data_IF_367648861601
#
_entry.id   IF_367648861601
#
_cell.length_a   1.000
_cell.length_b   1.000
_cell.length_c   1.000
_cell.angle_alpha   90.00
_cell.angle_beta   90.00
_cell.angle_gamma   90.00
#
_symmetry.space_group_name_H-M   'P 1'
#
loop_
_entity.id
_entity.type
_entity.pdbx_description
1 polymer ?
#
# COMPACT_ATOMS: atom_id res chain seq x y z
N UNK A 1 -19.86 6.79 11.34
CA UNK A 1 -20.30 5.93 10.28
C UNK A 1 -18.28 5.63 10.08
N UNK A 2 -17.53 4.79 10.89
CA UNK A 2 -16.22 4.41 10.33
C UNK A 2 -15.85 2.94 10.48
N UNK A 3 -17.03 1.95 10.38
CA UNK A 3 -16.84 0.70 10.30
C UNK A 3 -16.28 -0.15 9.07
N UNK A 4 -16.89 0.63 7.63
CA UNK A 4 -16.44 -0.24 6.66
C UNK A 4 -15.01 0.20 6.38
N UNK A 5 -14.21 0.96 6.44
CA UNK A 5 -13.20 0.74 6.12
C UNK A 5 -12.05 0.47 6.64
N UNK A 6 -12.32 -0.76 8.49
CA UNK A 6 -11.52 -0.95 8.91
C UNK A 6 -12.20 -2.63 8.71
N UNK A 7 -13.09 -3.02 7.92
CA UNK A 7 -13.35 -4.68 7.82
C UNK A 7 -12.80 -4.41 6.07
N UNK A 8 -12.63 -3.64 5.22
CA UNK A 8 -11.85 -3.61 3.88
C UNK A 8 -10.32 -3.73 4.06
N UNK A 9 -9.71 -3.37 5.35
CA UNK A 9 -8.37 -3.48 5.42
C UNK A 9 -8.34 -4.74 6.21
N UNK A 10 -8.90 -5.26 6.97
CA UNK A 10 -8.91 -6.80 7.25
C UNK A 10 -9.05 -8.07 6.71
N UNK A 11 -9.85 -7.65 5.67
CA UNK A 11 -10.27 -8.38 4.24
C UNK A 11 -9.22 -8.15 3.43
N UNK A 12 -8.34 -7.35 3.47
CA UNK A 12 -6.95 -6.85 2.46
C UNK A 12 -6.50 -7.72 3.06
N UNK A 13 -6.23 -7.80 4.22
CA UNK A 13 -5.22 -8.65 5.40
C UNK A 13 -5.46 -10.04 5.40
N UNK A 14 -6.21 -10.70 5.31
CA UNK A 14 -7.30 -11.70 5.36
C UNK A 14 -6.35 -12.24 3.76
N UNK A 15 -6.51 -12.11 2.90
CA UNK A 15 -6.83 -12.59 1.81
C UNK A 15 -5.09 -11.95 0.79
N UNK A 16 -4.14 -11.56 1.73
CA UNK A 16 -2.94 -11.14 1.14
C UNK A 16 -2.25 -12.39 2.30
N UNK A 17 -2.59 -13.00 3.61
CA UNK A 17 -2.50 -14.26 4.12
C UNK A 17 -2.27 -15.36 3.16
N UNK A 18 -3.13 -15.71 2.23
CA UNK A 18 -3.22 -16.46 1.21
C UNK A 18 -2.05 -16.43 -0.05
N UNK A 19 -2.01 -15.27 -0.21
CA UNK A 19 -0.77 -14.71 -1.35
C UNK A 19 0.57 -14.28 -1.11
N UNK A 20 1.08 -14.96 -1.74
CA UNK A 20 2.80 -14.44 -1.27
C UNK A 20 3.35 -12.96 -2.26
N UNK A 21 2.14 -12.71 -3.08
CA UNK A 21 2.43 -11.31 -3.74
C UNK A 21 0.69 -10.87 -3.50
N UNK A 22 0.61 -9.32 -3.44
CA UNK A 22 -0.44 -8.77 -2.99
C UNK A 22 0.10 -7.44 -4.11
N UNK A 23 -1.29 -7.70 -5.07
CA UNK A 23 -0.85 -6.58 -5.49
C UNK A 23 -2.40 -5.31 -5.56
N UNK A 24 -1.81 -4.20 -5.51
CA UNK A 24 -2.45 -3.03 -5.20
C UNK A 24 -2.54 -2.03 -6.30
N UNK A 25 -3.87 -1.89 -6.90
CA UNK A 25 -4.25 -0.55 -7.82
C UNK A 25 -4.99 0.68 -6.98
N UNK A 26 -3.56 1.72 -7.55
CA UNK A 26 -3.45 2.39 -7.09
C UNK A 26 -4.05 4.24 -8.10
N UNK A 27 -4.92 3.39 -9.88
CA UNK A 27 -5.14 4.92 -10.18
C UNK A 27 -6.13 5.31 -9.86
N UNK A 28 -7.00 4.76 -9.12
CA UNK A 28 -8.14 5.62 -8.50
C UNK A 28 -7.37 6.66 -7.21
N UNK A 29 -6.09 6.69 -6.81
CA UNK A 29 -5.54 7.60 -5.54
C UNK A 29 -5.28 8.84 -5.99
N UNK A 30 -5.77 9.70 -5.86
CA UNK A 30 -5.34 10.91 -6.38
C UNK A 30 -4.50 11.85 -5.65
N UNK A 31 -4.55 11.37 -3.92
CA UNK A 31 -4.22 12.24 -2.86
C UNK A 31 -3.86 11.04 -1.88
N UNK A 32 -2.69 11.23 -0.87
CA UNK A 32 -2.90 10.69 0.31
C UNK A 32 -1.77 11.68 0.71
N UNK A 33 -2.09 11.88 2.33
CA UNK A 33 -1.75 12.49 3.22
C UNK A 33 -0.28 11.64 4.16
N UNK A 34 0.12 12.36 5.05
CA UNK A 34 1.61 11.82 5.38
C UNK A 34 1.25 10.79 6.38
N UNK A 35 0.09 10.97 7.23
CA UNK A 35 -0.14 9.95 7.94
C UNK A 35 -1.14 9.00 7.56
N UNK A 36 -1.65 8.88 6.16
CA UNK A 36 -2.09 7.43 5.39
C UNK A 36 -0.99 7.33 4.66
N UNK A 37 -0.07 7.53 4.17
CA UNK A 37 1.16 6.77 3.68
C UNK A 37 2.62 6.04 4.70
N UNK A 38 2.12 6.61 6.23
CA UNK A 38 2.55 6.16 7.46
C UNK A 38 2.07 4.87 7.74
N UNK A 39 0.69 4.70 7.58
CA UNK A 39 -0.62 3.73 7.64
C UNK A 39 -0.02 2.62 6.77
N UNK A 40 -0.17 3.03 5.53
CA UNK A 40 0.21 2.11 4.23
C UNK A 40 1.97 1.62 5.05
N UNK A 41 2.44 2.22 5.14
CA UNK A 41 4.18 2.17 5.42
C UNK A 41 4.23 0.43 6.37
N UNK A 42 3.44 1.17 7.18
CA UNK A 42 3.48 0.02 8.73
C UNK A 42 2.64 -1.14 8.23
N UNK A 43 1.48 -1.25 7.29
CA UNK A 43 1.30 -2.57 6.63
C UNK A 43 1.80 -2.98 5.80
N UNK A 44 2.59 -2.79 4.97
CA UNK A 44 3.66 -2.96 3.79
C UNK A 44 4.57 -3.42 4.37
N UNK A 45 4.86 -2.58 5.79
CA UNK A 45 6.27 -3.46 6.52
C UNK A 45 6.06 -4.91 7.11
N UNK A 46 4.82 -4.65 7.69
CA UNK A 46 4.36 -5.97 8.31
C UNK A 46 4.28 -7.16 7.28
N UNK A 47 3.34 -6.98 5.94
CA UNK A 47 3.19 -7.88 4.94
C UNK A 47 4.62 -8.61 4.38
N UNK A 48 6.19 -7.49 3.96
CA UNK A 48 7.18 -8.02 4.11
C UNK A 48 8.02 -8.99 5.22
N UNK A 49 7.78 -8.29 6.25
CA UNK A 49 8.33 -9.18 7.12
C UNK A 49 7.21 -10.74 7.49
N UNK A 50 6.86 -10.65 7.07
CA UNK A 50 5.60 -12.11 6.93
C UNK A 50 6.23 -13.03 5.55
N UNK A 51 7.32 -11.89 4.81
CA UNK A 51 7.86 -12.52 3.37
C UNK A 51 7.17 -12.78 2.06
N UNK A 52 5.97 -11.67 2.41
CA UNK A 52 5.06 -11.39 1.52
C UNK A 52 5.28 -9.79 0.59
N UNK A 53 5.30 -10.33 -0.94
CA UNK A 53 5.91 -9.14 -1.73
C UNK A 53 4.65 -8.14 -2.05
N UNK A 54 4.64 -6.95 -2.00
CA UNK A 54 3.73 -5.86 -2.16
C UNK A 54 3.74 -5.23 -3.13
N UNK A 55 3.29 -4.97 -4.58
CA UNK A 55 3.28 -4.15 -5.36
C UNK A 55 2.32 -3.17 -5.74
N UNK A 56 2.47 -1.56 -5.57
CA UNK A 56 1.42 -0.58 -5.74
C UNK A 56 1.46 -0.44 -7.23
N UNK A 57 0.49 -0.36 -8.15
CA UNK A 57 0.27 -0.50 -9.26
C UNK A 57 -0.20 0.68 -9.72
N UNK A 58 -0.15 1.70 -11.06
CA UNK A 58 -0.92 3.30 -11.30
C UNK A 58 -0.89 4.00 -10.38
N UNK A 59 0.37 4.17 -9.70
CA UNK A 59 0.67 5.44 -8.56
C UNK A 59 1.00 6.56 -9.46
N UNK A 60 0.10 7.79 -9.23
CA UNK A 60 0.59 9.21 -9.65
C UNK A 60 1.44 9.39 -9.22
N UNK A 61 2.40 10.44 -9.72
CA UNK A 61 3.98 11.13 -9.86
C UNK A 61 3.85 11.47 -8.65
N UNK A 62 2.82 12.65 -7.99
CA UNK A 62 2.68 12.77 -6.38
C UNK A 62 2.60 12.30 -5.44
N UNK A 63 2.19 11.00 -5.34
CA UNK A 63 1.54 10.08 -4.61
C UNK A 63 3.12 9.49 -4.52
N UNK A 64 3.70 8.91 -5.45
CA UNK A 64 4.76 8.19 -5.31
C UNK A 64 6.18 8.43 -5.20
N UNK A 65 6.33 10.39 -5.50
CA UNK A 65 6.92 10.75 -4.72
C UNK A 65 6.81 11.18 -3.52
N UNK A 66 5.81 11.11 -2.55
CA UNK A 66 5.70 10.94 -1.55
C UNK A 66 5.74 9.62 -0.27
N UNK A 67 5.18 8.77 -1.03
CA UNK A 67 6.12 7.51 -0.35
C UNK A 67 7.23 6.96 -0.93
N UNK A 68 8.16 7.12 -1.78
CA UNK A 68 9.75 7.37 -1.78
C UNK A 68 10.35 8.19 -1.28
N UNK A 69 9.55 9.09 -0.05
CA UNK A 69 10.57 10.09 0.71
C UNK A 69 10.30 9.60 2.10
N UNK A 70 8.93 8.67 2.31
CA UNK A 70 8.67 8.08 2.91
C UNK A 70 9.63 6.68 3.52
N UNK A 71 10.09 6.38 2.37
CA UNK A 71 10.67 5.19 2.32
C UNK A 71 9.83 3.85 2.10
N UNK A 72 8.93 4.17 1.41
CA UNK A 72 7.70 3.05 1.20
C UNK A 72 8.30 2.07 -0.05
N UNK A 73 9.36 2.25 -0.95
CA UNK A 73 9.71 1.65 -1.70
C UNK A 73 10.95 0.67 -1.43
N UNK A 74 11.23 0.28 -0.05
CA UNK A 74 12.06 -0.38 0.53
C UNK A 74 11.05 -1.48 1.03
N UNK A 75 9.94 -1.05 1.00
CA UNK A 75 9.41 -2.27 1.67
C UNK A 75 8.26 -3.08 0.40
N UNK A 76 7.62 -2.82 -0.23
CA UNK A 76 6.73 -2.14 -1.68
C UNK A 76 7.56 -1.98 -2.41
N UNK A 77 6.82 -2.52 -3.96
CA UNK A 77 7.25 -2.33 -5.46
C UNK A 77 6.56 -0.97 -5.84
N UNK A 78 6.98 0.26 -6.10
CA UNK A 78 5.73 1.08 -6.76
C UNK A 78 5.86 1.23 -7.81
N UNK A 79 5.47 1.13 -8.98
CA UNK A 79 4.66 1.39 -10.05
C UNK A 79 3.97 2.85 -10.60
N UNK A 80 4.61 3.23 -10.92
CA UNK A 80 4.08 4.69 -11.07
C UNK A 80 3.50 4.60 -12.61
N UNK A 81 2.29 5.64 -12.84
CA UNK A 81 1.71 5.31 -14.10
C UNK A 81 2.38 6.43 -15.03
N UNK A 82 2.19 5.82 -16.36
CA UNK A 82 2.71 6.88 -17.37
C UNK A 82 2.08 8.01 -17.24
#
# INVERSE_FOLDING_TARGET
MTGASNETIRKLAAVASQCQVVTVDCGRLRRIDFVGAGTLFNVLATLQTQGKLVILQNVNAMVGALLRVMSVDQVAQVTLRP
#
